data_IF_241814595400
#
_entry.id   IF_241814595400
#
_cell.length_a   1.000
_cell.length_b   1.000
_cell.length_c   1.000
_cell.angle_alpha   90.00
_cell.angle_beta   90.00
_cell.angle_gamma   90.00
#
_symmetry.space_group_name_H-M   'P 1'
#
loop_
_entity.id
_entity.type
_entity.pdbx_description
1 polymer ?
#
# COMPACT_ATOMS: atom_id res chain seq x y z
N UNK A 1 12.16 -12.55 3.21
CA UNK A 1 11.35 -11.11 2.98
C UNK A 1 9.88 -10.67 2.51
N UNK A 2 9.36 -9.94 2.69
CA UNK A 2 7.95 -9.29 2.18
C UNK A 2 8.54 -8.56 0.97
N UNK A 3 7.38 -8.86 -0.11
CA UNK A 3 7.34 -8.26 -1.36
C UNK A 3 6.53 -7.31 -1.60
N UNK A 4 7.50 -6.00 -1.62
CA UNK A 4 6.81 -4.87 -1.34
C UNK A 4 6.16 -4.39 -2.93
N UNK A 5 4.67 -4.09 -2.56
CA UNK A 5 4.13 -4.21 -4.21
C UNK A 5 3.93 -2.61 -3.67
N UNK A 6 3.95 -1.64 -5.40
CA UNK A 6 3.97 -0.53 -5.08
C UNK A 6 2.91 -0.39 -6.11
N UNK A 7 2.08 0.14 -6.05
CA UNK A 7 0.51 0.56 -6.59
C UNK A 7 1.01 2.11 -7.68
N UNK A 8 0.48 2.33 -8.90
CA UNK A 8 0.38 3.24 -9.69
C UNK A 8 -0.28 4.41 -9.14
N UNK A 9 0.43 5.56 -9.20
CA UNK A 9 -0.04 6.48 -9.14
C UNK A 9 0.85 7.92 -9.70
N UNK A 10 0.07 8.00 -10.89
CA UNK A 10 0.99 9.43 -11.63
C UNK A 10 1.53 10.56 -11.38
N UNK A 11 0.35 11.27 -9.88
CA UNK A 11 0.81 11.77 -9.23
C UNK A 11 1.95 11.83 -7.98
N UNK A 12 1.83 10.87 -7.88
CA UNK A 12 3.48 10.45 -7.03
C UNK A 12 4.60 10.50 -7.41
N UNK A 13 5.35 11.95 -7.21
CA UNK A 13 6.73 12.53 -7.31
C UNK A 13 7.89 11.33 -6.58
N UNK A 14 7.25 10.94 -5.82
CA UNK A 14 8.67 10.08 -4.89
C UNK A 14 8.36 8.69 -4.98
N UNK A 15 7.39 8.36 -6.32
CA UNK A 15 7.65 6.53 -6.70
C UNK A 15 8.43 6.01 -6.97
N UNK A 16 9.20 6.74 -7.76
CA UNK A 16 10.55 6.34 -8.62
C UNK A 16 11.60 6.19 -7.16
N UNK A 17 12.08 7.26 -6.04
CA UNK A 17 12.47 7.15 -5.07
C UNK A 17 12.01 5.51 -4.31
N UNK A 18 11.07 5.41 -3.79
CA UNK A 18 10.41 4.19 -3.22
C UNK A 18 10.85 3.13 -4.01
N UNK A 19 11.06 2.69 -5.53
CA UNK A 19 11.19 1.72 -6.36
C UNK A 19 12.50 1.32 -6.19
N UNK A 20 13.32 2.55 -6.21
CA UNK A 20 14.81 2.76 -6.47
C UNK A 20 15.61 2.45 -4.94
N UNK A 21 14.61 2.77 -3.68
CA UNK A 21 14.79 2.26 -2.63
C UNK A 21 14.68 1.24 -1.66
N UNK A 22 13.98 0.50 -2.34
CA UNK A 22 13.44 -0.85 -1.95
C UNK A 22 13.66 -1.99 -3.00
N UNK A 23 14.93 -3.16 -2.97
CA UNK A 23 15.57 -3.69 -3.77
C UNK A 23 14.04 -5.15 -3.86
N UNK A 24 13.26 -4.85 -3.15
CA UNK A 24 12.22 -5.87 -3.62
C UNK A 24 11.03 -5.17 -3.86
N UNK A 25 11.01 -3.85 -4.35
CA UNK A 25 10.06 -3.20 -4.65
C UNK A 25 8.93 -3.92 -5.84
N UNK A 26 7.72 -4.19 -6.46
CA UNK A 26 7.57 -4.40 -7.74
C UNK A 26 6.83 -3.32 -7.82
N UNK A 27 6.99 -2.81 -8.77
CA UNK A 27 6.17 -1.57 -9.61
C UNK A 27 4.60 -2.52 -10.26
N UNK A 28 3.57 -1.99 -9.78
CA UNK A 28 2.62 -2.22 -10.58
C UNK A 28 2.02 -1.30 -11.52
N UNK A 29 1.81 -1.49 -12.87
CA UNK A 29 1.03 -0.55 -13.89
C UNK A 29 -0.03 -1.39 -13.85
N UNK A 30 -0.82 0.33 -13.78
CA UNK A 30 -2.81 -0.07 -13.84
C UNK A 30 -3.45 1.61 -13.97
N UNK A 31 -4.41 1.42 -14.68
CA UNK A 31 -5.15 2.84 -14.58
C UNK A 31 -6.59 2.20 -13.74
N UNK A 32 -6.87 1.44 -13.19
CA UNK A 32 -7.73 0.93 -12.70
C UNK A 32 -7.45 0.07 -11.98
N UNK A 33 -8.09 -0.43 -10.21
CA UNK A 33 -8.60 -1.52 -9.45
C UNK A 33 -8.53 -3.09 -10.58
N UNK A 34 -9.22 -3.14 -11.36
CA UNK A 34 -9.08 -4.06 -12.20
C UNK A 34 -8.04 -4.50 -12.86
N UNK A 35 -7.18 -3.35 -13.38
CA UNK A 35 -5.82 -3.34 -14.25
C UNK A 35 -4.72 -4.40 -13.68
N UNK A 36 -4.89 -3.15 -12.08
CA UNK A 36 -3.77 -3.78 -10.84
C UNK A 36 -3.80 -5.39 -10.32
N UNK A 37 -4.91 -5.34 -10.10
CA UNK A 37 -4.96 -6.59 -9.90
C UNK A 37 -4.93 -7.75 -10.48
N UNK A 38 -4.89 -7.53 -12.03
CA UNK A 38 -4.68 -7.87 -13.45
C UNK A 38 -2.62 -8.63 -13.35
N UNK A 39 -2.87 -7.48 -13.31
CA UNK A 39 -0.82 -7.12 -12.86
C UNK A 39 -0.43 -7.93 -12.00
N UNK A 40 -1.23 -7.78 -10.78
CA UNK A 40 -0.51 -8.46 -9.82
C UNK A 40 -0.83 -10.08 -10.10
N UNK A 41 -2.11 -10.53 -10.31
CA UNK A 41 -1.97 -11.81 -10.71
C UNK A 41 -0.61 -12.17 -11.95
N UNK A 42 -0.62 -11.41 -12.93
CA UNK A 42 0.13 -11.79 -13.94
C UNK A 42 2.25 -12.23 -13.31
N UNK A 43 2.20 -10.81 -12.85
CA UNK A 43 3.53 -11.11 -11.73
C UNK A 43 4.13 -11.61 -10.52
N UNK A 44 2.69 -12.64 -9.90
CA UNK A 44 2.47 -13.50 -9.05
C UNK A 44 3.29 -12.58 -8.04
N UNK A 45 3.77 -12.20 -7.22
CA UNK A 45 4.56 -11.93 -6.24
C UNK A 45 3.95 -13.02 -4.62
N UNK A 46 5.73 -13.34 -4.36
CA UNK A 46 5.99 -14.10 -3.32
C UNK A 46 5.45 -13.72 -1.65
N UNK A 47 4.26 -14.12 -1.24
CA UNK A 47 3.66 -13.77 0.12
C UNK A 47 4.73 -14.14 1.37
N UNK A 48 5.02 -13.14 2.30
CA UNK A 48 4.09 -11.79 2.52
C UNK A 48 4.13 -10.49 1.37
N UNK A 49 3.07 -10.17 1.62
CA UNK A 49 2.90 -8.61 0.90
C UNK A 49 2.78 -7.66 1.04
N UNK A 50 3.72 -6.84 1.13
CA UNK A 50 3.20 -5.29 1.73
C UNK A 50 2.85 -4.43 0.34
N UNK A 51 1.89 -4.20 0.29
CA UNK A 51 1.18 -3.13 -0.68
C UNK A 51 1.13 -1.33 -0.02
N UNK A 52 2.12 -1.01 -0.98
CA UNK A 52 2.01 0.54 -0.94
C UNK A 52 1.09 1.61 -2.31
N UNK A 53 0.11 2.44 -1.37
CA UNK A 53 -0.42 3.11 -2.01
C UNK A 53 -0.31 4.69 -2.00
N UNK A 54 -0.46 5.33 -2.94
CA UNK A 54 -0.27 7.07 -3.09
C UNK A 54 -1.43 7.39 -3.18
N UNK A 55 -2.29 8.42 -2.68
CA UNK A 55 -3.09 9.82 -2.95
C UNK A 55 -4.57 9.08 -3.60
N UNK A 56 -4.54 8.84 -4.40
CA UNK A 56 -5.72 8.46 -5.77
C UNK A 56 -5.53 6.96 -5.38
N UNK A 57 -4.86 5.91 -5.65
CA UNK A 57 -4.22 4.93 -5.76
C UNK A 57 -4.65 3.93 -4.44
N UNK A 58 -4.93 4.60 -3.56
CA UNK A 58 -5.13 4.02 -2.50
C UNK A 58 -7.29 3.49 -2.31
N UNK A 59 -7.70 3.85 -2.69
CA UNK A 59 -9.18 3.46 -3.16
C UNK A 59 -9.01 2.28 -4.01
N UNK A 60 -7.98 1.83 -4.45
CA UNK A 60 -8.01 0.35 -5.47
C UNK A 60 -8.00 -0.58 -3.75
N UNK A 61 -7.26 -0.29 -2.79
CA UNK A 61 -6.89 -1.08 -1.78
C UNK A 61 -7.79 -2.27 -1.47
N UNK A 62 -8.74 -1.81 -1.29
CA UNK A 62 -10.22 -2.92 -0.86
C UNK A 62 -10.15 -4.11 -2.26
N UNK A 63 -10.20 -3.71 -3.34
CA UNK A 63 -10.35 -4.46 -4.09
C UNK A 63 -9.19 -5.42 -3.97
N UNK A 64 -8.06 -4.79 -4.09
CA UNK A 64 -6.77 -5.46 -4.46
C UNK A 64 -6.60 -6.56 -2.91
N UNK A 65 -7.31 -6.27 -1.48
CA UNK A 65 -7.07 -6.95 -0.42
C UNK A 65 -7.88 -8.17 -0.78
N UNK A 66 -9.42 -7.72 -1.26
CA UNK A 66 -9.64 -8.61 -2.15
C UNK A 66 -9.74 -9.80 -2.94
N UNK A 67 -8.95 -9.55 -4.04
CA UNK A 67 -8.07 -10.49 -4.85
C UNK A 67 -7.35 -10.92 -4.38
N UNK A 68 -6.02 -10.61 -3.30
CA UNK A 68 -5.43 -11.53 -2.57
C UNK A 68 -5.48 -11.97 -1.79
N UNK A 69 -6.62 -12.22 -1.28
CA UNK A 69 -7.42 -13.13 -0.09
C UNK A 69 -7.95 -14.07 -1.13
N UNK A 70 -8.32 -13.83 -2.20
CA UNK A 70 -8.94 -15.13 -3.23
C UNK A 70 -7.82 -15.58 -3.63
N UNK A 71 -6.93 -15.14 -4.00
CA UNK A 71 -5.92 -15.87 -4.61
C UNK A 71 -4.71 -16.24 -3.44
N UNK A 72 -5.43 -16.42 -2.33
CA UNK A 72 -4.56 -17.15 -1.17
C UNK A 72 -3.30 -16.57 -0.40
N UNK A 73 -2.94 -15.30 -1.36
CA UNK A 73 -1.62 -14.85 -0.61
C UNK A 73 -2.00 -13.52 0.72
N UNK A 74 -1.11 -13.82 1.42
CA UNK A 74 -1.25 -13.22 2.90
C UNK A 74 -1.02 -11.77 2.57
N UNK A 75 -1.43 -11.02 2.61
CA UNK A 75 -0.89 -8.99 2.87
C UNK A 75 -0.31 -8.99 4.36
N UNK A 76 0.74 -8.95 4.64
CA UNK A 76 1.58 -8.52 6.13
C UNK A 76 1.22 -7.23 6.18
N UNK A 77 1.03 -6.09 5.18
CA UNK A 77 0.54 -4.96 5.88
C UNK A 77 0.23 -3.71 4.73
N UNK A 78 -0.16 -2.65 4.90
CA UNK A 78 -0.75 -1.78 4.12
C UNK A 78 0.49 -0.74 4.37
N UNK A 79 0.56 0.26 3.70
CA UNK A 79 1.43 1.62 3.37
C UNK A 79 0.36 2.42 2.83
N UNK A 80 -0.18 3.54 3.27
CA UNK A 80 -0.93 4.51 2.62
C UNK A 80 0.04 6.01 2.78
N UNK A 81 0.12 6.53 1.40
CA UNK A 81 1.13 8.07 1.49
C UNK A 81 0.14 9.33 0.64
N UNK A 82 -0.05 9.80 1.75
CA UNK A 82 -1.05 11.03 1.51
C UNK A 82 -2.54 10.73 0.95
N UNK A 83 -3.05 9.99 2.02
CA UNK A 83 -4.37 9.07 1.07
C UNK A 83 -5.51 9.90 1.03
N UNK A 84 -5.96 10.33 -0.12
CA UNK A 84 -7.38 10.97 -0.60
C UNK A 84 -8.38 10.09 -0.25
N UNK A 85 -9.28 10.95 0.22
CA UNK A 85 -10.88 9.98 0.85
C UNK A 85 -11.91 10.28 -0.62
N UNK A 86 -12.68 8.82 -0.49
CA UNK A 86 -12.86 8.12 0.49
C UNK A 86 -12.17 7.01 0.49
N UNK A 87 -11.48 6.43 0.99
CA UNK A 87 -10.59 5.08 1.08
C UNK A 87 -11.34 4.10 1.87
N UNK A 88 -12.16 4.04 2.08
CA UNK A 88 -13.26 3.01 2.57
C UNK A 88 -14.64 2.29 2.11
N UNK A 89 -14.06 0.59 1.64
CA UNK A 89 -15.67 0.22 2.22
C UNK A 89 -15.77 -0.54 3.57
N UNK A 90 -16.95 -0.76 3.55
CA UNK A 90 -17.25 -1.67 4.83
C UNK A 90 -16.23 -3.11 5.37
N UNK A 91 -15.53 -3.41 4.53
CA UNK A 91 -14.73 -5.24 4.64
C UNK A 91 -13.65 -4.61 4.75
N UNK A 92 -12.81 -3.24 4.55
CA UNK A 92 -11.37 -3.43 4.68
C UNK A 92 -11.34 -2.33 6.24
N UNK A 93 -9.74 -2.86 7.07
CA UNK A 93 -8.55 -3.61 6.18
C UNK A 93 -8.29 -4.92 7.31
N UNK A 94 -7.88 -6.25 6.24
CA UNK A 94 -7.62 -7.48 6.53
C UNK A 94 -6.39 -7.27 7.25
N UNK A 95 -5.26 -6.19 7.06
CA UNK A 95 -4.16 -6.50 7.42
C UNK A 95 -3.50 -4.92 8.03
N UNK A 96 -3.23 -4.77 9.26
CA UNK A 96 -2.17 -3.97 9.81
C UNK A 96 -1.78 -2.37 8.89
N UNK A 97 -2.71 -1.03 8.77
CA UNK A 97 -2.40 -0.52 7.83
C UNK A 97 -1.79 0.53 8.88
N UNK A 98 -0.75 1.54 8.00
CA UNK A 98 0.20 2.49 8.33
C UNK A 98 -0.26 3.42 7.37
N UNK A 99 0.24 4.42 7.81
CA UNK A 99 -0.46 5.84 6.85
C UNK A 99 0.88 6.58 7.23
N UNK A 100 1.38 7.37 6.25
CA UNK A 100 2.77 7.84 6.20
C UNK A 100 2.32 9.64 5.26
N UNK A 101 2.18 10.19 5.92
CA UNK A 101 1.80 11.72 5.88
C UNK A 101 2.32 12.96 6.98
N UNK A 102 2.52 13.63 5.76
CA UNK A 102 2.65 15.11 6.76
C UNK A 102 1.60 15.94 6.97
N UNK A 103 0.50 15.61 6.18
CA UNK A 103 -0.79 16.35 6.87
C UNK A 103 -1.57 16.11 7.46
N UNK A 104 -1.53 17.20 9.08
CA UNK A 104 -1.81 16.87 10.41
C UNK A 104 -3.61 16.48 10.33
N UNK A 105 -4.22 16.73 9.18
CA UNK A 105 -5.77 16.21 8.95
C UNK A 105 -5.77 14.86 8.69
N UNK A 106 -4.97 14.48 7.73
CA UNK A 106 -4.55 13.07 6.98
C UNK A 106 -4.42 12.47 8.44
N UNK A 107 -3.15 13.00 9.31
CA UNK A 107 -3.11 12.05 10.63
C UNK A 107 -4.00 11.91 11.63
N UNK A 108 -4.70 13.23 12.02
CA UNK A 108 -6.06 12.80 12.39
C UNK A 108 -6.88 11.47 11.94
N UNK A 109 -7.23 11.80 10.76
CA UNK A 109 -8.19 11.25 10.49
C UNK A 109 -8.19 9.44 10.51
N UNK A 110 -7.03 9.21 9.83
CA UNK A 110 -6.41 7.67 10.47
C UNK A 110 -5.96 7.58 11.71
N UNK A 111 -5.54 8.41 12.26
CA UNK A 111 -5.80 7.89 13.96
C UNK A 111 -7.25 7.63 14.98
N UNK A 112 -8.14 8.46 14.08
CA UNK A 112 -9.75 8.14 14.21
C UNK A 112 -10.11 6.86 14.13
N UNK A 113 -9.19 6.09 13.13
CA UNK A 113 -9.75 4.93 12.22
C UNK A 113 -9.01 3.65 12.58
N UNK A 114 -8.22 4.08 13.88
CA UNK A 114 -6.82 3.26 14.51
C UNK A 114 -5.98 3.02 13.81
N UNK A 115 -5.78 3.41 12.84
CA UNK A 115 -4.19 3.38 11.87
C UNK A 115 -3.18 4.03 12.45
N UNK A 116 -1.97 3.27 12.00
CA UNK A 116 -0.44 3.89 12.59
C UNK A 116 -0.03 4.89 11.61
N UNK A 117 0.25 6.08 12.38
CA UNK A 117 0.50 6.82 11.25
C UNK A 117 2.27 7.03 11.85
N UNK A 118 3.04 7.17 10.75
CA UNK A 118 4.28 7.59 10.43
C UNK A 118 4.35 8.90 9.84
N UNK A 119 5.49 9.86 10.74
CA UNK A 119 5.96 11.00 10.11
C UNK A 119 7.61 10.99 9.52
N UNK A 120 8.18 9.48 9.22
CA UNK A 120 9.00 8.96 8.89
C UNK A 120 9.30 9.28 7.06
N UNK A 121 10.53 9.56 6.48
CA UNK A 121 10.43 9.19 5.05
C UNK A 121 9.81 8.01 4.58
N UNK A 122 9.02 7.81 3.69
CA UNK A 122 8.41 6.84 3.11
C UNK A 122 9.35 6.03 2.54
N UNK A 123 10.71 5.81 2.45
CA UNK A 123 11.35 4.78 2.25
C UNK A 123 11.67 4.14 3.45
N UNK A 124 11.99 5.14 4.21
CA UNK A 124 12.59 4.28 5.79
C UNK A 124 11.08 3.72 6.27
N UNK A 125 9.98 4.03 6.44
CA UNK A 125 8.38 3.64 6.76
C UNK A 125 8.25 2.07 5.92
N UNK A 126 7.98 2.09 4.70
CA UNK A 126 7.89 0.85 4.08
C UNK A 126 9.34 -0.60 4.69
N UNK A 127 10.44 0.07 4.46
CA UNK A 127 11.58 -0.84 4.88
C UNK A 127 11.51 -1.40 6.16
N UNK A 128 10.88 -0.27 6.96
CA UNK A 128 10.74 -0.82 8.59
C UNK A 128 9.40 -2.20 8.14
N UNK A 129 8.26 -1.00 7.91
CA UNK A 129 7.30 -2.40 7.92
C UNK A 129 7.48 -3.76 7.16
N UNK A 130 8.46 -3.68 6.07
CA UNK A 130 8.62 -4.79 5.87
C UNK A 130 9.50 -5.64 6.08
N UNK A 131 10.73 -5.08 7.23
CA UNK A 131 11.14 -6.36 8.39
C UNK A 131 10.17 -6.90 9.15
N UNK A 132 9.16 -6.06 10.37
CA UNK A 132 7.54 -6.33 10.25
C UNK A 132 7.11 -7.62 9.94
N UNK A 133 6.90 -7.66 8.82
CA UNK A 133 6.18 -8.30 8.40
C UNK A 133 6.44 -9.48 7.68
N UNK A 134 8.01 -9.80 8.08
CA UNK A 134 8.69 -11.10 7.74
C UNK A 134 8.48 -11.93 8.93
#
# INVERSE_FOLDING_TARGET
>A
MATVVVLPDDAWPARQKVIDGIPEAVDVCGTSATKVCGELVRINPDPPLVVVAHGSSCAYLPAIALAQRTAHRRVGAYVLVDPLPPTSSDAWPDAPVTVVTGDAQIARLSALRGWSVSELDVVAAIQQIARDAD
#
